data_IF_426999578559
#
_entry.id   IF_426999578559
#
_cell.length_a   1.000
_cell.length_b   1.000
_cell.length_c   1.000
_cell.angle_alpha   90.00
_cell.angle_beta   90.00
_cell.angle_gamma   90.00
#
_symmetry.space_group_name_H-M   'P 1'
#
loop_
_entity.id
_entity.type
_entity.pdbx_description
1 polymer ?
#
# COMPACT_ATOMS: atom_id res chain seq x y z
N UNK A 1 29.28 -15.47 5.72
CA UNK A 1 27.46 -16.06 5.34
C UNK A 1 26.82 -15.04 5.67
N UNK A 2 25.95 -13.93 4.87
CA UNK A 2 25.30 -12.60 5.77
C UNK A 2 23.93 -13.31 6.14
N UNK A 3 23.82 -13.09 7.67
CA UNK A 3 23.02 -13.89 8.33
C UNK A 3 21.28 -12.97 8.20
N UNK A 4 21.50 -12.53 6.94
CA UNK A 4 20.15 -11.86 6.04
C UNK A 4 18.82 -12.91 5.98
N UNK A 5 17.94 -12.63 6.65
CA UNK A 5 16.73 -14.00 6.72
C UNK A 5 15.97 -13.21 5.79
N UNK A 6 15.19 -12.03 6.45
CA UNK A 6 14.07 -11.41 5.78
C UNK A 6 14.15 -10.02 5.77
N UNK A 7 13.88 -9.56 4.77
CA UNK A 7 13.93 -8.05 4.28
C UNK A 7 12.03 -7.20 4.18
N UNK A 8 11.83 -6.72 5.13
CA UNK A 8 10.67 -6.53 5.32
C UNK A 8 10.47 -4.93 4.59
N UNK A 9 9.11 -4.51 3.90
CA UNK A 9 9.34 -3.51 3.24
C UNK A 9 7.62 -3.03 3.44
N UNK A 10 7.94 -1.08 4.56
CA UNK A 10 6.43 -0.80 4.39
C UNK A 10 6.55 0.62 2.32
N UNK A 11 5.46 0.59 1.80
CA UNK A 11 5.84 1.09 0.86
C UNK A 11 5.09 2.68 1.28
N UNK A 12 5.56 3.42 0.65
CA UNK A 12 5.35 4.78 0.86
C UNK A 12 4.97 5.55 -0.37
N UNK A 13 4.47 6.47 -0.55
CA UNK A 13 4.12 7.05 -2.35
C UNK A 13 5.40 7.66 -2.74
N UNK A 14 6.37 8.01 -1.81
CA UNK A 14 7.98 8.57 -2.44
C UNK A 14 8.75 8.00 -1.29
N UNK A 15 8.59 7.42 -0.52
CA UNK A 15 9.35 7.09 0.88
C UNK A 15 9.15 5.19 1.12
N UNK A 16 9.90 4.84 1.33
CA UNK A 16 10.36 3.30 1.53
C UNK A 16 11.00 2.65 2.45
N UNK A 17 10.13 2.37 3.39
CA UNK A 17 10.83 2.07 4.93
C UNK A 17 11.37 0.66 4.92
N UNK A 18 12.54 0.03 5.01
CA UNK A 18 12.94 -1.19 5.28
C UNK A 18 13.47 -1.56 6.19
N UNK A 19 13.12 -2.70 6.87
CA UNK A 19 13.68 -3.73 8.28
C UNK A 19 14.57 -5.00 7.27
N UNK A 20 15.71 -5.01 8.23
CA UNK A 20 16.53 -6.69 7.72
C UNK A 20 16.35 -7.22 9.02
N UNK A 21 16.15 -8.44 8.85
CA UNK A 21 16.26 -9.28 9.80
C UNK A 21 16.92 -10.66 9.96
N UNK A 22 17.59 -11.40 10.82
CA UNK A 22 17.99 -12.57 10.66
C UNK A 22 16.90 -13.77 11.18
N UNK A 23 17.43 -15.00 11.34
CA UNK A 23 16.68 -16.46 11.59
C UNK A 23 15.32 -15.86 12.78
N UNK A 24 16.12 -15.65 13.96
CA UNK A 24 15.70 -15.40 15.16
C UNK A 24 14.75 -14.31 15.14
N UNK A 25 14.77 -13.18 14.19
CA UNK A 25 14.05 -12.52 14.18
C UNK A 25 14.51 -10.75 14.63
N UNK A 26 16.12 -11.04 14.86
CA UNK A 26 16.93 -9.74 15.16
C UNK A 26 16.77 -8.97 14.25
N UNK A 27 16.95 -7.30 14.42
CA UNK A 27 17.36 -6.49 13.37
C UNK A 27 18.75 -6.74 13.33
N UNK A 28 18.59 -6.85 11.90
CA UNK A 28 20.08 -6.26 10.96
C UNK A 28 20.25 -4.86 10.86
N UNK A 29 19.03 -4.62 9.97
CA UNK A 29 19.22 -3.20 9.80
C UNK A 29 17.52 -2.27 9.66
N UNK A 30 17.62 -0.91 9.92
CA UNK A 30 16.83 -0.12 9.04
C UNK A 30 17.40 1.08 8.15
N UNK A 31 16.59 1.08 6.95
CA UNK A 31 16.73 2.14 5.79
C UNK A 31 15.31 2.90 5.81
N UNK A 32 15.38 4.12 5.41
CA UNK A 32 14.60 4.95 5.29
C UNK A 32 14.98 5.15 3.41
N UNK A 33 14.60 4.73 2.80
CA UNK A 33 15.10 5.29 0.65
C UNK A 33 14.19 5.60 0.03
N UNK A 34 14.56 6.47 -1.35
CA UNK A 34 13.27 6.57 -2.19
C UNK A 34 13.45 4.97 -2.96
N UNK A 35 12.29 5.37 -3.75
CA UNK A 35 12.22 4.63 -5.16
C UNK A 35 13.25 3.82 -5.77
N UNK A 36 14.25 4.91 -6.53
CA UNK A 36 15.20 4.80 -7.21
C UNK A 36 17.05 4.04 -6.45
N UNK A 37 17.18 4.41 -4.64
CA UNK A 37 17.67 4.11 -3.83
C UNK A 37 17.17 3.04 -2.99
N UNK A 38 15.62 2.38 -3.32
CA UNK A 38 15.76 1.01 -2.60
C UNK A 38 16.06 0.07 -3.95
N UNK A 39 15.53 0.71 -5.06
CA UNK A 39 16.23 -0.64 -6.26
C UNK A 39 17.77 -0.54 -6.88
N UNK A 40 18.58 0.15 -6.61
CA UNK A 40 19.64 0.31 -6.19
C UNK A 40 20.48 -0.37 -4.98
N UNK A 41 19.94 -0.60 -3.72
CA UNK A 41 20.08 -1.23 -2.66
C UNK A 41 20.31 -2.67 -3.25
N UNK A 42 19.00 -3.13 -3.35
CA UNK A 42 18.54 -4.55 -4.18
C UNK A 42 19.29 -4.95 -5.04
N UNK A 43 19.83 -4.23 -5.68
CA UNK A 43 20.66 -4.27 -7.16
C UNK A 43 22.02 -5.07 -6.43
N UNK A 44 22.51 -4.60 -5.41
CA UNK A 44 23.64 -4.69 -4.88
C UNK A 44 23.70 -5.84 -3.50
N UNK A 45 22.52 -5.95 -2.97
CA UNK A 45 22.27 -7.01 -1.84
C UNK A 45 21.85 -8.13 -2.82
N UNK A 46 22.71 -9.37 -1.89
CA UNK A 46 22.90 -10.69 -2.18
C UNK A 46 21.10 -11.34 -2.22
N UNK A 47 21.04 -12.08 -3.33
CA UNK A 47 19.56 -12.69 -3.00
C UNK A 47 18.95 -12.83 -1.80
N UNK A 48 17.92 -12.64 -1.54
CA UNK A 48 17.14 -12.82 -0.08
C UNK A 48 15.55 -12.70 -0.67
N UNK A 49 14.80 -13.39 0.88
CA UNK A 49 13.47 -12.98 0.44
C UNK A 49 12.77 -11.56 0.92
N UNK A 50 12.21 -10.97 0.13
CA UNK A 50 11.66 -9.49 0.50
C UNK A 50 9.96 -9.77 0.36
N UNK A 51 9.74 -9.02 1.85
CA UNK A 51 8.50 -9.52 2.06
C UNK A 51 7.94 -7.76 2.46
N UNK A 52 6.25 -7.58 1.75
CA UNK A 52 5.90 -6.37 1.72
C UNK A 52 4.35 -6.56 1.69
N UNK A 53 3.46 -5.73 2.40
CA UNK A 53 2.18 -5.79 2.29
C UNK A 53 1.59 -5.54 0.71
N UNK A 54 0.29 -6.52 0.92
CA UNK A 54 -0.11 -6.16 -0.92
C UNK A 54 -1.09 -4.40 -0.55
N UNK A 55 -0.08 -4.05 -1.51
CA UNK A 55 -0.74 -2.72 -1.91
C UNK A 55 -0.91 -2.45 -3.79
N UNK A 56 -1.71 -1.35 -4.21
CA UNK A 56 -1.37 -1.43 -5.67
C UNK A 56 -0.21 -0.97 -5.88
N UNK A 57 1.05 -1.05 -4.98
CA UNK A 57 1.67 -0.24 -5.77
C UNK A 57 3.00 -1.74 -5.38
N UNK A 58 2.22 -2.59 -4.50
CA UNK A 58 3.30 -3.98 -4.46
C UNK A 58 3.63 -5.08 -5.04
N UNK A 59 2.56 -4.64 -6.04
CA UNK A 59 2.64 -5.96 -7.59
C UNK A 59 3.68 -5.70 -8.01
N UNK A 60 4.05 -3.68 -8.63
CA UNK A 60 4.99 -3.71 -9.48
C UNK A 60 5.78 -3.54 -8.73
N UNK A 61 6.72 -3.33 -7.44
CA UNK A 61 7.38 -3.41 -6.79
C UNK A 61 8.09 -5.31 -6.54
N UNK A 62 7.06 -6.06 -6.09
CA UNK A 62 8.15 -6.98 -6.36
C UNK A 62 8.22 -8.12 -7.70
N UNK A 63 7.61 -7.62 -9.07
CA UNK A 63 7.69 -8.17 -10.31
C UNK A 63 9.67 -7.25 -10.16
N UNK A 64 9.57 -5.71 -9.96
CA UNK A 64 11.09 -5.66 -10.28
C UNK A 64 11.87 -6.29 -9.18
N UNK A 65 11.60 -6.84 -8.05
CA UNK A 65 12.83 -7.13 -7.07
C UNK A 65 12.84 -8.59 -7.39
N UNK A 66 11.93 -9.49 -7.99
CA UNK A 66 12.00 -10.98 -8.72
C UNK A 66 12.97 -10.80 -9.62
N UNK A 67 12.87 -9.61 -10.76
CA UNK A 67 14.28 -9.58 -12.20
C UNK A 67 15.18 -9.38 -11.39
N UNK A 68 15.15 -8.79 -10.45
CA UNK A 68 16.49 -8.62 -9.28
C UNK A 68 17.21 -9.55 -8.77
N UNK A 69 16.52 -11.02 -8.86
CA UNK A 69 16.78 -12.08 -8.32
C UNK A 69 16.12 -12.72 -6.87
N UNK A 70 15.67 -11.86 -6.45
CA UNK A 70 14.92 -11.90 -4.91
C UNK A 70 13.76 -12.24 -4.97
N UNK A 71 13.85 -13.79 -3.96
CA UNK A 71 12.23 -13.71 -3.34
C UNK A 71 11.62 -12.82 -2.76
N UNK A 72 10.65 -12.51 -3.73
CA UNK A 72 9.42 -11.37 -3.74
C UNK A 72 8.18 -12.20 -2.58
N UNK A 73 7.51 -11.58 -1.55
CA UNK A 73 6.51 -12.21 -1.17
C UNK A 73 5.32 -11.07 -0.58
N UNK A 74 4.00 -11.20 -1.18
CA UNK A 74 3.24 -10.10 -0.68
C UNK A 74 1.99 -10.66 0.66
N UNK A 75 1.83 -10.17 1.78
CA UNK A 75 1.13 -10.11 2.67
C UNK A 75 -0.77 -9.59 2.42
N UNK A 76 -1.53 -10.03 2.92
CA UNK A 76 -2.82 -9.24 2.78
C UNK A 76 -2.62 -8.41 4.37
N UNK A 77 -3.09 -7.32 3.95
CA UNK A 77 -3.20 -6.02 5.37
C UNK A 77 -3.84 -7.04 6.65
N UNK A 78 -4.26 -8.03 6.54
CA UNK A 78 -5.54 -8.18 7.60
C UNK A 78 -4.59 -9.32 8.27
N UNK A 79 -3.36 -9.92 7.62
CA UNK A 79 -2.38 -10.66 8.74
C UNK A 79 -1.25 -9.71 9.23
N UNK A 80 -1.31 -8.56 8.76
CA UNK A 80 0.13 -7.82 9.24
C UNK A 80 -0.44 -7.12 10.74
N UNK A 81 -1.92 -6.75 10.60
CA UNK A 81 -2.38 -5.40 11.30
C UNK A 81 -2.28 -6.38 12.51
N UNK A 82 -2.49 -7.51 12.80
CA UNK A 82 -1.76 -8.12 14.62
C UNK A 82 -0.61 -7.67 14.96
N UNK A 83 0.34 -7.63 14.01
CA UNK A 83 1.58 -7.22 14.68
C UNK A 83 2.02 -6.18 14.75
N UNK A 84 1.20 -5.01 14.53
CA UNK A 84 1.84 -3.81 14.67
C UNK A 84 2.05 -2.98 16.10
N UNK A 85 3.12 -2.82 16.61
CA UNK A 85 3.42 -2.94 18.13
C UNK A 85 2.78 -1.01 17.83
N UNK A 86 2.36 -0.69 18.47
CA UNK A 86 2.30 1.16 19.58
C UNK A 86 1.84 2.30 18.93
N UNK A 87 2.19 3.30 18.39
CA UNK A 87 1.80 4.18 17.61
C UNK A 87 2.05 3.69 15.81
N UNK A 88 1.21 4.79 15.14
CA UNK A 88 1.86 4.62 13.74
C UNK A 88 3.46 4.94 13.48
N UNK A 89 4.14 4.21 12.58
CA UNK A 89 5.65 4.01 12.52
C UNK A 89 5.71 3.46 11.02
N UNK A 90 5.78 3.96 9.79
CA UNK A 90 6.23 2.93 8.80
C UNK A 90 7.52 1.93 9.55
N UNK A 91 8.84 2.32 10.13
CA UNK A 91 9.22 0.80 10.31
C UNK A 91 9.06 0.24 11.52
N UNK A 92 7.53 0.43 12.46
CA UNK A 92 7.13 -0.48 12.78
C UNK A 92 6.68 -1.31 11.72
N UNK A 93 5.54 -1.09 10.72
CA UNK A 93 4.98 -1.70 10.00
C UNK A 93 5.72 -2.36 8.71
N UNK A 94 6.96 -2.35 8.89
CA UNK A 94 7.93 -2.23 8.40
C UNK A 94 8.44 -4.08 8.95
N UNK A 95 8.24 -4.27 10.35
CA UNK A 95 8.92 -4.94 11.61
C UNK A 95 7.62 -5.81 11.62
N UNK A 96 6.40 -5.73 11.39
CA UNK A 96 5.05 -5.87 11.68
C UNK A 96 5.49 -7.29 10.30
N UNK A 97 5.66 -6.66 8.94
CA UNK A 97 5.57 -7.26 8.14
C UNK A 97 6.24 -8.41 7.78
N UNK A 98 7.69 -8.39 8.12
CA UNK A 98 8.75 -9.49 8.47
C UNK A 98 8.10 -10.44 9.88
N UNK A 99 7.29 -10.18 10.73
CA UNK A 99 6.77 -10.72 11.85
C UNK A 99 5.76 -11.70 11.22
N UNK A 100 4.55 -11.15 10.93
CA UNK A 100 3.82 -11.74 9.57
C UNK A 100 4.43 -12.86 9.16
N UNK A 101 5.54 -12.80 8.92
CA UNK A 101 6.56 -13.70 6.91
C UNK A 101 7.07 -14.56 7.94
N UNK A 102 7.41 -14.49 9.00
CA UNK A 102 8.23 -15.36 10.26
C UNK A 102 7.24 -16.87 10.52
N UNK A 103 5.76 -16.57 10.33
CA UNK A 103 4.99 -17.24 11.00
C UNK A 103 5.02 -18.60 9.87
N UNK A 104 5.20 -19.86 10.32
CA UNK A 104 5.52 -21.17 9.97
C UNK A 104 3.78 -21.35 9.13
N UNK A 105 2.73 -20.69 9.55
CA UNK A 105 1.48 -20.98 8.70
C UNK A 105 0.66 -19.98 7.97
N UNK A 106 1.91 -18.50 7.91
CA UNK A 106 1.68 -17.55 6.88
C UNK A 106 1.26 -17.47 5.53
N UNK A 107 0.29 -17.08 4.80
CA UNK A 107 -0.24 -16.93 3.77
C UNK A 107 -0.13 -16.03 2.74
N UNK A 108 0.60 -16.12 1.41
CA UNK A 108 0.95 -15.11 1.00
C UNK A 108 0.66 -15.15 -0.42
N UNK A 109 0.02 -13.36 -1.16
CA UNK A 109 -0.46 -13.10 -2.06
C UNK A 109 0.37 -13.46 -3.19
N UNK A 110 -0.09 -13.84 -4.46
CA UNK A 110 0.75 -14.15 -5.78
C UNK A 110 1.03 -12.33 -6.49
N UNK A 111 1.74 -12.29 -6.60
CA UNK A 111 2.59 -10.84 -7.58
C UNK A 111 1.68 -10.88 -8.75
N UNK A 112 0.62 -10.25 -8.43
CA UNK A 112 -0.29 -9.91 -10.32
C UNK A 112 0.42 -9.44 -11.84
N UNK A 113 0.23 -10.40 -12.47
CA UNK A 113 0.62 -10.03 -13.63
C UNK A 113 0.39 -8.45 -14.49
N UNK A 114 1.03 -8.05 -15.12
CA UNK A 114 0.25 -6.09 -15.58
C UNK A 114 -1.28 -6.19 -15.76
N UNK A 115 -1.25 -7.54 -17.05
CA UNK A 115 -2.28 -7.48 -17.41
C UNK A 115 -3.63 -7.91 -16.64
N UNK A 116 -3.11 -8.70 -15.16
CA UNK A 116 -4.06 -9.09 -14.03
C UNK A 116 -4.81 -7.69 -13.08
N UNK A 117 -3.62 -6.52 -13.07
CA UNK A 117 -3.53 -5.60 -12.35
C UNK A 117 -4.80 -4.94 -13.21
N UNK A 118 -4.25 -4.34 -14.32
CA UNK A 118 -5.23 -3.83 -15.42
C UNK A 118 -6.58 -3.89 -15.06
N UNK A 119 -7.05 -5.83 -15.31
CA UNK A 119 -8.63 -5.90 -15.26
C UNK A 119 -9.12 -6.16 -14.46
N UNK A 120 -8.09 -6.20 -13.11
CA UNK A 120 -8.80 -5.86 -11.56
C UNK A 120 -9.44 -4.52 -11.26
N UNK A 121 -8.46 -3.23 -12.28
CA UNK A 121 -8.98 -1.97 -11.78
C UNK A 121 -10.10 -1.39 -12.80
N UNK A 122 -10.25 -2.03 -13.70
CA UNK A 122 -11.47 -2.03 -14.69
C UNK A 122 -12.83 -2.91 -13.88
N UNK A 123 -12.52 -3.67 -13.47
CA UNK A 123 -13.75 -4.81 -12.56
C UNK A 123 -13.67 -4.03 -11.49
N UNK A 124 -13.15 -3.30 -10.67
CA UNK A 124 -13.34 -2.86 -9.65
C UNK A 124 -14.06 -1.47 -9.62
N UNK A 125 -13.76 -0.89 -10.93
CA UNK A 125 -14.44 0.62 -11.29
C UNK A 125 -16.09 0.32 -11.52
N UNK A 126 -15.81 -0.79 -12.51
CA UNK A 126 -17.34 -1.65 -13.17
C UNK A 126 -18.35 -1.98 -11.54
N UNK A 127 -17.63 -2.37 -10.41
CA UNK A 127 -18.49 -2.43 -9.14
C UNK A 127 -18.85 -1.62 -8.49
N UNK A 128 -18.76 0.04 -8.68
CA UNK A 128 -19.23 0.70 -8.35
C UNK A 128 -20.51 1.35 -9.11
N UNK A 129 -20.26 0.77 -10.49
CA UNK A 129 -21.49 1.66 -11.72
C UNK A 129 -22.58 0.54 -11.76
N UNK A 130 -22.40 -0.54 -11.21
CA UNK A 130 -23.81 -1.27 -11.38
C UNK A 130 -24.59 -1.35 -10.66
N UNK A 131 -25.95 -0.62 -10.55
CA UNK A 131 -27.00 -0.30 -9.70
C UNK A 131 -27.72 -1.56 -9.91
N UNK A 132 -27.96 -2.81 -9.49
CA UNK A 132 -28.56 -3.80 -9.36
C UNK A 132 -29.91 -3.35 -9.33
N UNK A 133 -30.54 -3.57 -10.84
CA UNK A 133 -31.91 -2.84 -11.04
C UNK A 133 -32.46 -4.01 -9.92
N UNK A 134 -33.21 -3.47 -8.57
CA UNK A 134 -34.19 -3.90 -7.77
C UNK A 134 -35.65 -4.01 -8.21
N UNK A 135 -35.60 -5.25 -9.17
CA UNK A 135 -37.40 -5.34 -9.48
C UNK A 135 -38.21 -4.58 -8.28
N UNK A 136 -39.24 -3.41 -9.22
CA UNK A 136 -39.91 -3.20 -8.94
C UNK A 136 -40.30 -2.47 -7.59
N UNK A 137 -39.68 -1.75 -6.60
CA UNK A 137 -40.17 -0.93 -5.86
C UNK A 137 -39.50 0.94 -6.14
N UNK A 138 -40.44 2.01 -5.46
CA UNK A 138 -40.33 3.22 -5.78
C UNK A 138 -39.03 3.23 -4.36
N UNK A 139 -37.98 3.79 -4.78
CA UNK A 139 -37.16 4.21 -3.78
C UNK A 139 -37.47 4.59 -2.41
N UNK A 140 -36.73 4.36 -1.38
CA UNK A 140 -36.82 4.83 -0.06
C UNK A 140 -36.42 6.02 0.25
N UNK A 141 -37.00 6.81 0.98
CA UNK A 141 -36.51 8.49 1.26
C UNK A 141 -35.41 8.29 1.79
N UNK A 142 -34.55 6.99 2.90
CA UNK A 142 -33.14 7.31 2.71
C UNK A 142 -32.32 6.96 1.99
N UNK A 143 -32.75 6.49 1.20
CA UNK A 143 -31.07 6.07 -0.63
C UNK A 143 -31.42 7.31 -0.95
N UNK A 144 -32.62 8.35 -1.33
CA UNK A 144 -32.59 9.98 -1.52
C UNK A 144 -31.66 10.81 -1.01
N UNK A 145 -31.70 10.39 0.29
CA UNK A 145 -31.26 11.40 1.15
C UNK A 145 -29.24 10.82 1.21
N UNK A 146 -28.55 9.92 0.94
CA UNK A 146 -27.92 9.35 1.15
C UNK A 146 -26.90 9.99 -0.51
N UNK A 147 -28.17 9.45 -1.49
CA UNK A 147 -27.39 10.62 -2.88
C UNK A 147 -27.12 12.23 -2.55
N UNK A 148 -28.27 12.91 -1.94
CA UNK A 148 -27.82 14.14 -1.75
C UNK A 148 -26.92 14.53 -0.60
N UNK A 149 -26.87 13.81 0.11
CA UNK A 149 -25.70 14.08 1.21
C UNK A 149 -24.51 14.07 0.42
N UNK A 150 -23.59 13.58 -0.49
CA UNK A 150 -22.55 13.41 -1.48
C UNK A 150 -22.49 14.04 -1.80
N UNK A 151 -23.63 15.00 -2.56
CA UNK A 151 -23.51 15.52 -3.90
C UNK A 151 -23.08 17.53 -3.19
N UNK A 152 -23.28 17.64 -2.05
CA UNK A 152 -23.31 18.64 -1.16
C UNK A 152 -21.82 19.18 -0.35
N UNK A 153 -21.49 18.14 -0.03
CA UNK A 153 -20.10 18.11 0.73
C UNK A 153 -19.31 18.80 -0.65
N UNK A 154 -18.61 20.25 -0.74
CA UNK A 154 -17.85 20.97 -1.07
C UNK A 154 -18.42 22.78 -0.62
N UNK A 155 -17.90 23.71 0.21
CA UNK A 155 -17.51 24.51 -0.19
C UNK A 155 -15.88 24.90 0.13
N UNK A 156 -15.29 25.20 -0.83
CA UNK A 156 -15.14 27.04 -0.95
C UNK A 156 -13.59 27.15 0.07
N UNK A 157 -12.54 28.11 -0.51
CA UNK A 157 -12.33 28.82 -1.74
C UNK A 157 -11.03 29.02 -1.55
N UNK A 158 -10.26 29.75 -2.28
CA UNK A 158 -9.35 30.88 -2.62
C UNK A 158 -9.40 31.25 -3.71
N UNK A 159 -10.13 33.14 -3.71
CA UNK A 159 -9.98 34.32 -4.95
C UNK A 159 -9.94 34.93 -3.85
N UNK A 160 -8.52 35.92 -4.37
CA UNK A 160 -7.65 37.34 -3.89
C UNK A 160 -8.45 38.39 -4.52
N UNK A 161 -9.12 39.70 -3.39
CA UNK A 161 -10.07 40.10 -4.07
C UNK A 161 -9.03 41.09 -4.26
N UNK A 162 -8.98 42.28 -5.73
CA UNK A 162 -8.79 43.44 -6.28
C UNK A 162 -9.68 44.84 -5.43
N UNK A 163 -8.04 45.49 -4.71
CA UNK A 163 -8.42 46.67 -3.85
C UNK A 163 -7.80 47.82 -4.83
N UNK A 164 -9.03 48.44 -5.27
CA UNK A 164 -9.08 49.76 -5.22
C UNK A 164 -9.72 50.76 -4.82
N UNK A 165 -9.14 51.91 -4.07
CA UNK A 165 -9.40 53.06 -3.53
C UNK A 165 -8.56 54.18 -3.65
N UNK A 166 -8.55 55.17 -4.44
CA UNK A 166 -7.59 56.27 -4.28
C UNK A 166 -8.54 57.36 -3.22
N UNK A 167 -6.90 58.67 -2.83
CA UNK A 167 -7.48 59.42 -2.03
C UNK A 167 -6.44 59.93 -1.48
N UNK A 168 -5.64 61.19 -2.33
CA UNK A 168 -5.14 61.95 -1.97
C UNK A 168 -5.09 63.20 -3.04
#
# INVERSE_FOLDING_TARGET
MSNLALVGIDLGKHTFHMHGQDKPGRELFRKKLSRQQMMRFFANLPACTVVMEACAGAHFVARELTALGHQAKLISPQFVKPFVKGNKNDFVDAQAICEAASRPTMRFVSPKTEGQQYSFSIASAARIADPRPHQGGQPDARFLARVRYQSAARPGRDETPVGRSGGA
#
